data_IF_417750771726
#
_entry.id   IF_417750771726
#
_cell.length_a   1.000
_cell.length_b   1.000
_cell.length_c   1.000
_cell.angle_alpha   90.00
_cell.angle_beta   90.00
_cell.angle_gamma   90.00
#
_symmetry.space_group_name_H-M   'P 1'
#
loop_
_entity.id
_entity.type
_entity.pdbx_description
1 polymer ?
#
# COMPACT_ATOMS: atom_id res chain seq x y z
N UNK A 1 -1.39 20.84 3.17
CA UNK A 1 -1.92 20.19 1.73
C UNK A 1 -1.50 19.16 1.54
N UNK A 2 -1.51 18.13 0.34
CA UNK A 2 -1.07 16.82 0.02
C UNK A 2 -0.88 17.10 -1.50
N UNK A 3 0.50 16.98 -2.20
CA UNK A 3 0.85 17.24 -3.23
C UNK A 3 1.19 15.95 -4.26
N UNK A 4 0.99 15.90 -5.11
CA UNK A 4 1.02 14.19 -5.89
C UNK A 4 2.17 14.68 -6.51
N UNK A 5 3.45 13.55 -6.17
CA UNK A 5 4.92 13.59 -6.50
C UNK A 5 5.25 12.29 -6.90
N UNK A 6 5.66 12.76 -8.11
CA UNK A 6 6.47 11.26 -8.80
C UNK A 6 7.57 10.76 -8.47
N UNK A 7 7.84 9.59 -8.10
CA UNK A 7 9.27 9.07 -7.20
C UNK A 7 9.72 8.28 -8.57
N UNK A 8 11.25 8.02 -8.39
CA UNK A 8 11.99 7.33 -9.17
C UNK A 8 11.81 5.94 -9.95
N UNK A 9 11.02 4.96 -9.39
CA UNK A 9 10.48 4.17 -9.91
C UNK A 9 9.47 4.52 -10.95
N UNK A 10 8.60 5.24 -11.16
CA UNK A 10 7.69 5.67 -11.76
C UNK A 10 6.17 5.78 -11.23
N UNK A 11 6.43 4.98 -10.36
CA UNK A 11 5.19 5.56 -9.26
C UNK A 11 5.37 6.62 -8.56
N UNK A 12 3.47 7.37 -8.04
CA UNK A 12 3.53 8.25 -7.22
C UNK A 12 3.74 8.22 -5.66
N UNK A 13 4.13 9.18 -4.93
CA UNK A 13 3.67 9.23 -3.20
C UNK A 13 2.81 10.72 -3.55
N UNK A 14 2.54 10.81 -1.78
CA UNK A 14 2.39 12.03 -1.92
C UNK A 14 3.10 13.31 -1.05
N UNK A 15 3.42 14.66 -1.13
CA UNK A 15 4.37 14.88 -0.12
C UNK A 15 3.09 15.81 0.84
N UNK A 16 3.38 15.58 2.15
CA UNK A 16 2.42 16.42 3.36
C UNK A 16 3.45 17.99 3.43
N UNK A 17 3.24 19.09 2.91
CA UNK A 17 3.60 19.91 3.27
C UNK A 17 3.70 20.61 4.90
N UNK A 18 3.28 20.13 5.77
CA UNK A 18 2.63 20.63 6.83
C UNK A 18 3.74 19.65 7.85
N UNK A 19 3.97 18.74 7.12
CA UNK A 19 5.02 17.91 8.24
C UNK A 19 6.48 18.00 7.50
N UNK A 20 6.26 17.88 5.98
CA UNK A 20 7.50 18.39 5.58
C UNK A 20 7.92 16.82 5.26
N UNK A 21 7.26 16.00 4.53
CA UNK A 21 7.65 14.34 4.73
C UNK A 21 7.06 14.10 3.35
N UNK A 22 7.34 12.74 2.66
CA UNK A 22 6.68 12.00 1.78
C UNK A 22 5.64 10.28 2.50
N UNK A 23 4.74 10.58 1.65
CA UNK A 23 4.18 9.32 2.48
C UNK A 23 5.08 7.60 1.80
N UNK A 24 5.67 7.95 1.12
CA UNK A 24 6.48 7.00 0.55
C UNK A 24 7.36 7.14 0.20
N UNK A 25 8.89 6.47 0.00
CA UNK A 25 9.96 7.02 -0.55
C UNK A 25 9.67 8.05 -1.91
N UNK A 26 10.65 8.87 -2.08
CA UNK A 26 11.02 9.32 -3.27
C UNK A 26 12.04 8.51 -4.13
N UNK A 27 12.53 7.96 -4.09
CA UNK A 27 13.24 6.85 -4.82
C UNK A 27 12.47 5.96 -5.28
N UNK A 28 11.10 5.65 -4.49
CA UNK A 28 10.07 4.40 -5.24
C UNK A 28 8.96 4.12 -4.75
N UNK A 29 7.98 4.38 -4.65
CA UNK A 29 7.17 4.13 -3.79
C UNK A 29 6.49 2.50 -3.70
N UNK A 30 6.21 2.13 -5.30
CA UNK A 30 6.08 0.80 -5.53
C UNK A 30 7.06 -0.30 -5.25
N UNK A 31 8.30 0.16 -5.46
CA UNK A 31 9.55 -1.32 -5.30
C UNK A 31 9.62 -1.01 -4.13
N UNK A 32 9.45 0.27 -3.34
CA UNK A 32 9.55 0.32 -1.61
C UNK A 32 8.73 -0.70 -0.68
N UNK A 33 7.43 -0.54 -1.28
CA UNK A 33 5.94 -1.42 -1.05
C UNK A 33 6.55 -2.40 -1.67
N UNK A 34 7.04 -3.27 -2.53
CA UNK A 34 6.91 -4.66 -2.92
C UNK A 34 8.10 -5.03 -1.84
N UNK A 35 9.32 -4.30 -1.99
CA UNK A 35 10.59 -5.30 -1.23
C UNK A 35 10.01 -4.98 0.37
N UNK A 36 9.90 -4.22 0.83
CA UNK A 36 9.90 -4.01 2.55
C UNK A 36 8.22 -4.37 3.02
N UNK A 37 7.16 -4.35 2.51
CA UNK A 37 6.23 -4.92 3.03
C UNK A 37 5.63 -6.53 2.31
N UNK A 38 6.24 -6.43 0.83
CA UNK A 38 5.38 -7.54 1.18
C UNK A 38 6.59 -8.94 1.01
N UNK A 39 8.26 -8.45 0.18
CA UNK A 39 8.63 -9.48 0.37
C UNK A 39 9.54 -9.91 1.69
N UNK A 40 10.12 -8.59 2.21
CA UNK A 40 10.27 -8.81 3.80
C UNK A 40 9.39 -8.85 4.85
N UNK A 41 7.90 -8.60 4.37
CA UNK A 41 7.31 -8.83 5.64
C UNK A 41 6.28 -10.06 5.08
N UNK A 42 5.18 -9.40 4.23
CA UNK A 42 4.33 -10.95 4.25
C UNK A 42 4.48 -11.48 3.79
N UNK A 43 5.25 -12.49 2.60
CA UNK A 43 5.77 -13.39 2.12
C UNK A 43 6.59 -14.09 3.30
N UNK A 44 7.59 -13.59 3.28
CA UNK A 44 8.19 -14.25 4.50
C UNK A 44 7.55 -14.50 5.84
N UNK A 45 6.53 -13.97 6.49
CA UNK A 45 5.26 -14.38 7.59
C UNK A 45 4.84 -15.52 7.02
N UNK A 46 4.21 -15.62 5.93
CA UNK A 46 3.32 -16.34 5.43
C UNK A 46 4.32 -18.31 5.31
N UNK A 47 5.25 -17.67 5.02
CA UNK A 47 6.49 -18.97 4.74
C UNK A 47 6.86 -19.59 5.81
N UNK A 48 7.12 -18.50 7.20
CA UNK A 48 7.70 -18.69 8.15
C UNK A 48 6.79 -20.01 9.37
N UNK A 49 5.31 -18.70 9.13
CA UNK A 49 4.53 -19.25 10.30
C UNK A 49 3.63 -20.37 9.43
N UNK A 50 3.85 -20.78 7.88
CA UNK A 50 3.24 -21.95 7.29
C UNK A 50 1.68 -21.78 7.53
N UNK A 51 1.30 -20.97 7.21
CA UNK A 51 -0.42 -20.69 7.34
C UNK A 51 -0.93 -20.07 6.66
N UNK A 52 -2.39 -19.94 6.41
CA UNK A 52 -3.59 -20.16 5.13
C UNK A 52 -4.12 -18.46 5.50
N UNK A 53 -3.72 -17.84 6.63
CA UNK A 53 -4.42 -16.77 6.85
C UNK A 53 -3.47 -15.85 7.57
N UNK A 54 -3.26 -14.63 7.73
CA UNK A 54 -2.26 -13.31 7.96
C UNK A 54 -2.74 -12.35 8.73
N UNK A 55 -2.59 -11.63 9.79
CA UNK A 55 -3.20 -10.67 10.52
C UNK A 55 -2.25 -9.98 10.72
N UNK A 56 -2.80 -8.49 9.47
CA UNK A 56 -1.42 -7.44 9.63
C UNK A 56 -2.50 -6.04 10.34
N UNK A 57 -1.40 -5.31 11.26
CA UNK A 57 -1.94 -4.54 11.60
C UNK A 57 -0.63 -3.20 10.81
N UNK A 58 -1.40 -2.10 10.29
CA UNK A 58 -0.70 -1.06 9.60
C UNK A 58 -0.84 0.08 10.23
N UNK A 59 0.24 1.06 11.04
CA UNK A 59 -0.31 2.47 11.45
C UNK A 59 0.37 3.35 10.57
N UNK A 60 -0.84 4.15 10.43
CA UNK A 60 -0.97 5.28 9.08
C UNK A 60 -1.41 4.63 7.83
N UNK A 61 -2.69 4.54 7.48
CA UNK A 61 -2.63 3.62 6.41
C UNK A 61 -2.42 4.29 4.72
N UNK A 62 -2.45 5.65 5.24
CA UNK A 62 -2.24 7.02 4.34
C UNK A 62 -2.53 6.95 2.85
N UNK A 63 -1.92 6.32 1.87
CA UNK A 63 -2.49 6.19 0.58
C UNK A 63 -2.72 5.05 0.16
N UNK A 64 -2.72 3.62 1.06
CA UNK A 64 -3.25 2.49 0.62
C UNK A 64 -2.30 1.16 0.33
N UNK A 65 -1.19 1.82 -0.21
CA UNK A 65 -0.52 0.96 -1.27
C UNK A 65 -0.06 -0.06 -0.95
N UNK A 66 -0.05 -0.24 0.52
CA UNK A 66 0.79 -1.63 0.71
C UNK A 66 -0.01 -2.87 1.26
N UNK A 67 -1.74 -1.70 1.78
CA UNK A 67 -2.79 -2.83 1.64
C UNK A 67 -3.13 -3.40 0.80
N UNK A 68 -3.13 -2.64 -0.81
CA UNK A 68 -3.53 -3.18 -2.34
C UNK A 68 -3.14 -3.90 -2.75
N UNK A 69 -1.30 -3.88 -2.35
CA UNK A 69 -0.22 -4.98 -2.60
C UNK A 69 -0.65 -6.34 -1.86
N UNK A 70 -0.63 -5.77 -0.40
CA UNK A 70 -0.69 -6.70 0.29
C UNK A 70 -1.78 -8.06 -0.07
N UNK A 71 -3.30 -7.29 -0.28
CA UNK A 71 -4.52 -7.66 -0.72
C UNK A 71 -4.02 -8.78 -2.31
N UNK A 72 -3.41 -7.82 -3.12
CA UNK A 72 -3.05 -8.25 -4.61
C UNK A 72 -2.10 -9.79 -4.53
N UNK A 73 -1.18 -9.52 -3.43
CA UNK A 73 -0.29 -10.52 -2.58
C UNK A 73 -0.89 -12.18 -2.38
N UNK A 74 -2.15 -11.76 -1.27
CA UNK A 74 -2.65 -12.62 -0.52
C UNK A 74 -3.92 -13.56 -1.71
N UNK A 75 -4.64 -12.54 -2.32
CA UNK A 75 -5.31 -13.45 -3.29
C UNK A 75 -4.97 -14.20 -4.14
N UNK A 76 -3.70 -13.92 -4.71
CA UNK A 76 -2.90 -14.41 -6.21
C UNK A 76 -2.53 -15.52 -5.24
N UNK A 77 -2.03 -15.86 -3.97
CA UNK A 77 -1.18 -16.60 -2.90
C UNK A 77 -2.48 -17.90 -2.67
N UNK A 78 -3.79 -17.30 -2.86
CA UNK A 78 -5.23 -18.14 -1.63
C UNK A 78 -4.77 -18.46 -0.52
N UNK A 79 -4.30 -17.05 -0.28
CA UNK A 79 -3.95 -16.77 1.42
C UNK A 79 -5.57 -16.09 1.58
N UNK A 80 -5.94 -15.96 2.83
CA UNK A 80 -6.69 -15.27 3.82
C UNK A 80 -6.12 -13.84 4.41
N UNK A 81 -6.25 -12.73 4.41
CA UNK A 81 -5.60 -11.89 4.89
C UNK A 81 -6.76 -11.11 5.99
N UNK A 82 -6.39 -10.82 7.10
CA UNK A 82 -7.23 -9.49 7.64
C UNK A 82 -6.22 -8.96 7.57
N UNK A 83 -6.66 -7.65 7.49
CA UNK A 83 -6.11 -5.94 7.44
C UNK A 83 -6.57 -5.25 8.27
N UNK A 84 -5.99 -4.51 9.56
CA UNK A 84 -6.47 -3.48 10.15
C UNK A 84 -5.61 -2.42 10.16
N UNK A 85 -6.09 -1.57 9.53
CA UNK A 85 -5.47 -0.04 9.53
C UNK A 85 -6.23 0.76 10.48
N UNK A 86 -5.33 1.58 10.99
CA UNK A 86 -5.29 3.19 11.94
C UNK A 86 -4.42 4.24 10.67
N UNK A 87 -6.01 5.32 11.06
CA UNK A 87 -5.35 6.70 10.12
C UNK A 87 -6.04 7.86 10.80
N UNK A 88 -5.12 8.45 11.41
CA UNK A 88 -5.92 9.87 11.77
C UNK A 88 -6.24 11.09 10.74
N UNK A 89 -6.04 11.27 9.53
CA UNK A 89 -6.12 11.66 8.40
C UNK A 89 -6.35 11.11 7.47
N UNK A 90 -7.44 10.52 7.04
CA UNK A 90 -7.74 9.76 5.96
C UNK A 90 -8.02 10.82 4.71
N UNK A 91 -7.20 10.51 3.33
CA UNK A 91 -7.37 11.08 2.39
C UNK A 91 -8.37 11.21 1.26
N UNK A 92 -9.14 11.89 1.10
CA UNK A 92 -10.15 11.90 0.25
C UNK A 92 -9.91 11.01 -1.17
N UNK A 93 -10.90 10.38 -1.37
CA UNK A 93 -11.29 9.24 -2.67
C UNK A 93 -10.56 9.93 -3.70
N UNK A 94 -10.97 11.42 -4.33
CA UNK A 94 -10.00 11.90 -5.61
C UNK A 94 -8.62 12.10 -5.28
N UNK A 95 -8.04 12.17 -3.96
CA UNK A 95 -6.65 11.68 -3.64
C UNK A 95 -6.16 10.60 -3.93
N UNK A 96 -7.02 9.80 -3.52
CA UNK A 96 -6.71 8.06 -3.42
C UNK A 96 -6.53 8.05 -5.04
N UNK A 97 -7.51 8.51 -5.92
CA UNK A 97 -7.62 7.82 -7.32
C UNK A 97 -6.22 8.70 -8.09
N UNK A 98 -6.12 9.95 -7.70
CA UNK A 98 -4.96 10.99 -7.91
C UNK A 98 -3.52 9.66 -8.29
N UNK A 99 -3.51 9.35 -7.23
CA UNK A 99 -1.68 8.54 -7.27
C UNK A 99 -1.75 7.28 -8.23
N UNK A 100 -2.95 7.16 -8.65
CA UNK A 100 -2.66 6.05 -10.23
C UNK A 100 -2.35 4.70 -9.41
N UNK A 101 -2.85 4.15 -8.59
CA UNK A 101 -2.33 2.41 -7.87
C UNK A 101 -2.81 2.18 -8.58
N UNK A 102 -4.27 2.46 -8.92
CA UNK A 102 -5.29 1.50 -9.98
C UNK A 102 -4.48 0.62 -10.93
N UNK A 103 -3.33 1.20 -11.36
CA UNK A 103 -2.09 0.25 -12.51
C UNK A 103 -1.54 -1.06 -11.81
N UNK A 104 -1.21 -0.81 -10.65
CA UNK A 104 -0.31 -1.59 -10.28
C UNK A 104 -1.07 -3.08 -9.03
N UNK A 105 -2.47 -2.80 -9.20
CA UNK A 105 -3.39 -4.18 -8.93
C UNK A 105 -4.28 -4.44 -9.73
N UNK A 106 -4.88 -5.74 -9.79
CA UNK A 106 -6.02 -6.20 -10.45
C UNK A 106 -7.58 -5.08 -10.41
N UNK A 107 -7.65 -4.73 -11.60
CA UNK A 107 -9.23 -3.55 -11.39
C UNK A 107 -10.48 -3.98 -10.56
N UNK A 108 -10.63 -5.51 -10.38
CA UNK A 108 -11.60 -5.92 -9.54
C UNK A 108 -11.14 -5.36 -7.87
N UNK A 109 -9.99 -5.65 -7.91
CA UNK A 109 -8.93 -5.26 -5.80
C UNK A 109 -9.20 -3.18 -6.27
N UNK A 110 -9.18 -2.71 -7.03
CA UNK A 110 -9.07 -1.54 -7.23
C UNK A 110 -10.51 -0.83 -6.97
N UNK A 111 -11.26 -1.79 -7.61
CA UNK A 111 -12.62 -1.21 -7.85
C UNK A 111 -13.75 -0.95 -6.28
N UNK A 112 -12.97 -2.19 -5.44
CA UNK A 112 -13.76 -2.89 -4.43
C UNK A 112 -12.99 -1.67 -3.31
N UNK A 113 -11.76 -0.93 -3.83
CA UNK A 113 -11.03 -0.11 -2.57
C UNK A 113 -11.65 0.88 -2.47
N UNK A 114 -12.01 1.80 -3.90
CA UNK A 114 -12.21 2.91 -3.84
C UNK A 114 -13.56 3.86 -3.63
#
# INVERSE_FOLDING_TARGET
MHILTPTADGSNTLFNEEIGEHYHSSHGALQESKHVFIEAGLRFSLEKLNTSTIDILEVGFGTGLNFLLSYAHCEAAAKNLNYHAIEAFPLSQETLISTGYSQYVPNIIWENFI
#
